data_IF_009125135771
#
_entry.id   IF_009125135771
#
_cell.length_a   1.000
_cell.length_b   1.000
_cell.length_c   1.000
_cell.angle_alpha   90.00
_cell.angle_beta   90.00
_cell.angle_gamma   90.00
#
_symmetry.space_group_name_H-M   'P 1'
#
loop_
_entity.id
_entity.type
_entity.pdbx_description
1 polymer ?
#
# COMPACT_ATOMS: atom_id res chain seq x y z
N UNK A 1 18.12 12.10 8.21
CA UNK A 1 18.14 10.41 8.67
C UNK A 1 18.92 10.07 9.54
N UNK A 2 19.84 10.10 9.92
CA UNK A 2 20.88 9.52 10.85
C UNK A 2 20.54 10.66 12.61
N UNK A 3 20.12 11.85 11.90
CA UNK A 3 20.01 13.15 13.46
C UNK A 3 18.40 12.18 13.62
N UNK A 4 17.46 11.31 12.96
CA UNK A 4 16.16 10.55 13.88
C UNK A 4 16.69 9.33 15.04
N UNK A 5 17.76 9.02 14.99
CA UNK A 5 17.90 7.78 15.80
C UNK A 5 17.90 7.82 16.98
N UNK A 6 17.90 8.94 17.92
CA UNK A 6 17.49 9.12 19.01
C UNK A 6 16.19 9.67 19.44
N UNK A 7 15.48 9.93 18.51
CA UNK A 7 14.38 9.95 18.54
C UNK A 7 13.46 8.27 18.33
N UNK A 8 13.61 8.13 16.87
CA UNK A 8 13.01 6.31 16.40
C UNK A 8 13.70 5.54 17.49
N UNK A 9 15.14 5.84 18.09
CA UNK A 9 15.02 4.71 19.44
C UNK A 9 13.96 4.69 20.95
N UNK A 10 13.62 6.25 20.84
CA UNK A 10 12.74 6.52 21.92
C UNK A 10 11.74 6.31 21.66
N UNK A 11 10.87 5.99 20.22
CA UNK A 11 9.76 5.77 20.04
C UNK A 11 9.08 4.95 20.79
N UNK A 12 7.82 4.70 21.59
CA UNK A 12 6.84 3.88 22.18
C UNK A 12 6.31 2.67 21.01
N UNK A 13 7.05 2.22 20.71
CA UNK A 13 6.87 0.97 20.09
C UNK A 13 7.79 0.71 18.57
N UNK A 14 7.31 0.20 17.65
CA UNK A 14 8.36 -0.22 16.60
C UNK A 14 8.42 1.11 15.54
N UNK A 15 9.59 1.52 15.10
CA UNK A 15 9.43 2.36 14.00
C UNK A 15 10.55 2.10 12.74
N UNK A 16 9.87 1.89 11.98
CA UNK A 16 10.75 1.28 10.53
C UNK A 16 11.45 2.16 9.87
N UNK A 17 11.91 2.54 9.14
CA UNK A 17 12.63 3.34 8.15
C UNK A 17 13.17 2.36 7.11
N UNK A 18 13.28 2.62 5.62
CA UNK A 18 13.89 2.41 4.89
C UNK A 18 14.00 3.61 3.75
N UNK A 19 15.47 4.07 3.46
CA UNK A 19 15.50 5.15 2.59
C UNK A 19 16.67 4.78 1.53
N UNK A 20 16.78 5.28 0.26
CA UNK A 20 17.74 4.56 -0.51
C UNK A 20 17.27 4.41 -1.93
N UNK A 21 18.31 4.64 -3.02
CA UNK A 21 17.82 4.92 -4.64
C UNK A 21 17.32 3.59 -4.70
N UNK A 22 16.83 3.93 -5.91
CA UNK A 22 16.15 2.73 -6.87
C UNK A 22 16.44 1.77 -7.04
N UNK A 23 16.29 0.45 -7.30
CA UNK A 23 17.36 -0.83 -7.04
C UNK A 23 18.79 -0.80 -6.65
N UNK A 24 18.89 -0.19 -5.86
CA UNK A 24 20.21 0.02 -4.76
C UNK A 24 19.94 -0.11 -3.44
N UNK A 25 20.96 -0.62 -2.95
CA UNK A 25 21.34 -0.56 -1.04
C UNK A 25 20.45 0.09 -0.71
N UNK A 26 20.08 0.25 0.48
CA UNK A 26 19.45 1.22 1.67
C UNK A 26 20.50 2.60 1.84
N UNK A 27 20.48 3.34 1.92
CA UNK A 27 21.39 4.65 2.23
C UNK A 27 21.06 4.53 3.86
N UNK A 28 19.93 4.59 4.44
CA UNK A 28 19.49 4.56 5.80
C UNK A 28 18.51 3.05 5.96
N UNK A 29 18.87 2.95 6.94
CA UNK A 29 17.72 1.55 7.27
C UNK A 29 17.93 1.13 8.87
N UNK A 30 16.29 1.39 9.55
CA UNK A 30 16.26 1.25 10.49
C UNK A 30 14.71 0.27 10.72
N UNK A 31 15.59 -1.06 11.61
CA UNK A 31 14.50 -2.21 11.57
C UNK A 31 13.51 -2.41 10.88
N UNK A 32 13.94 -2.13 9.31
CA UNK A 32 13.70 -2.46 8.31
C UNK A 32 12.83 -3.92 7.87
N UNK A 33 13.80 -4.77 8.94
CA UNK A 33 12.73 -6.12 8.53
C UNK A 33 11.72 -6.47 10.02
N UNK A 34 11.31 -5.70 10.45
CA UNK A 34 10.57 -5.58 11.67
C UNK A 34 9.22 -5.77 10.91
N UNK A 35 7.94 -6.60 11.12
CA UNK A 35 7.07 -7.04 10.72
C UNK A 35 6.06 -5.41 11.53
N UNK A 36 5.10 -5.48 10.53
CA UNK A 36 3.81 -4.61 11.00
C UNK A 36 2.75 -4.78 9.87
N UNK A 37 1.75 -4.68 10.76
CA UNK A 37 0.24 -5.00 10.10
C UNK A 37 0.11 -4.45 8.75
N UNK A 38 -0.15 -4.57 7.77
CA UNK A 38 0.07 -4.08 6.73
C UNK A 38 -1.21 -2.76 6.57
N UNK A 39 -1.94 -2.24 7.10
CA UNK A 39 -2.70 -1.44 7.03
C UNK A 39 -3.27 -1.69 5.34
N UNK A 40 -3.84 -0.30 5.02
CA UNK A 40 -3.92 0.05 3.16
C UNK A 40 -2.34 0.09 2.28
N UNK A 41 -1.38 -0.78 3.32
CA UNK A 41 -0.29 -0.83 2.29
C UNK A 41 0.11 -1.31 1.31
N UNK A 42 -0.31 -2.76 1.50
CA UNK A 42 -1.05 -3.83 0.97
C UNK A 42 -1.73 -4.04 -0.72
N UNK A 43 -2.66 -2.72 -0.40
CA UNK A 43 -3.22 -2.49 -1.89
C UNK A 43 -2.39 -2.48 -3.06
N UNK A 44 -1.12 -1.80 -3.00
CA UNK A 44 -0.40 -2.18 -4.32
C UNK A 44 0.04 -3.00 -4.67
N UNK A 45 0.31 -4.19 -3.89
CA UNK A 45 0.26 -5.79 -4.47
C UNK A 45 -0.98 -6.10 -4.88
N UNK A 46 -1.88 -5.70 -4.31
CA UNK A 46 -3.54 -6.27 -5.14
C UNK A 46 -3.58 -5.33 -6.18
N UNK A 47 -3.01 -4.47 -6.81
CA UNK A 47 -3.08 -3.31 -7.92
C UNK A 47 -2.32 -4.11 -8.80
N UNK A 48 -0.92 -4.38 -8.47
CA UNK A 48 0.05 -5.30 -9.38
C UNK A 48 -0.63 -6.55 -9.94
N UNK A 49 -0.59 -7.42 -8.90
CA UNK A 49 -1.98 -8.70 -9.23
C UNK A 49 -3.08 -8.34 -10.20
N UNK A 50 -3.81 -7.27 -10.11
CA UNK A 50 -4.82 -7.15 -11.30
C UNK A 50 -3.95 -6.85 -12.80
N UNK A 51 -3.31 -5.71 -12.49
CA UNK A 51 -2.74 -5.36 -13.59
C UNK A 51 -1.76 -7.18 -14.57
N UNK A 52 -1.24 -7.53 -14.06
CA UNK A 52 -0.62 -8.93 -14.33
C UNK A 52 -1.47 -10.06 -14.54
N UNK A 53 -2.33 -9.95 -14.16
CA UNK A 53 -4.16 -10.82 -14.45
C UNK A 53 -4.37 -10.19 -15.63
N UNK A 54 -4.50 -9.09 -15.84
CA UNK A 54 -5.17 -8.58 -17.41
C UNK A 54 -4.45 -8.91 -18.33
N UNK A 55 -2.58 -8.32 -18.48
CA UNK A 55 -1.64 -8.94 -18.81
C UNK A 55 -1.82 -10.27 -19.19
N UNK A 56 -2.21 -10.88 -18.78
CA UNK A 56 -2.01 -12.86 -18.64
C UNK A 56 -2.92 -13.40 -19.77
N UNK A 57 -4.23 -12.01 -19.73
CA UNK A 57 -5.66 -12.34 -20.25
C UNK A 57 -6.50 -12.82 -19.26
N UNK A 58 -6.28 -13.05 -17.95
CA UNK A 58 -7.41 -13.47 -17.11
C UNK A 58 -7.99 -13.14 -16.53
N UNK A 59 -8.01 -11.60 -16.92
CA UNK A 59 -8.83 -10.36 -16.21
C UNK A 59 -9.31 -8.99 -17.08
N UNK A 60 -9.95 -8.45 -17.62
CA UNK A 60 -10.58 -7.26 -18.02
C UNK A 60 -9.97 -5.97 -17.23
N UNK A 61 -9.54 -5.63 -17.49
CA UNK A 61 -9.65 -4.13 -15.88
C UNK A 61 -10.72 -3.17 -16.98
N UNK A 62 -11.44 -3.33 -17.59
CA UNK A 62 -12.24 -2.36 -18.08
C UNK A 62 -13.60 -3.02 -18.26
N UNK A 63 -14.07 -4.14 -17.81
CA UNK A 63 -15.01 -4.78 -17.62
C UNK A 63 -15.72 -4.55 -16.51
N UNK A 64 -17.46 -4.27 -16.60
CA UNK A 64 -17.68 -3.72 -15.50
C UNK A 64 -17.91 -4.71 -14.32
N UNK A 65 -17.89 -4.47 -13.30
CA UNK A 65 -18.06 -4.85 -11.76
C UNK A 65 -19.31 -4.61 -10.78
N UNK A 66 -20.14 -5.56 -10.41
CA UNK A 66 -21.27 -4.90 -9.51
C UNK A 66 -20.36 -4.23 -8.09
N UNK A 67 -20.75 -3.00 -7.85
CA UNK A 67 -20.45 -2.60 -6.50
C UNK A 67 -21.06 -2.94 -5.42
N UNK A 68 -20.66 -4.31 -4.50
CA UNK A 68 -21.91 -5.13 -3.75
C UNK A 68 -20.48 -4.78 -2.62
N UNK A 69 -21.26 -5.28 -1.29
CA UNK A 69 -20.52 -4.91 -0.05
C UNK A 69 -20.30 -5.96 0.72
N UNK A 70 -20.96 -7.44 0.37
CA UNK A 70 -21.22 -8.68 1.02
C UNK A 70 -19.88 -9.19 -0.30
N UNK A 71 -18.97 -9.89 0.88
CA UNK A 71 -17.73 -10.26 0.57
C UNK A 71 -17.41 -12.24 1.42
N UNK A 72 -16.75 -12.57 0.73
CA UNK A 72 -16.36 -14.08 0.89
C UNK A 72 -15.33 -14.09 2.07
N UNK A 73 -15.14 -14.26 3.30
CA UNK A 73 -13.99 -14.78 4.50
C UNK A 73 -13.18 -15.58 4.04
N UNK A 74 -11.87 -14.98 4.42
CA UNK A 74 -10.85 -16.02 4.40
C UNK A 74 -11.13 -17.13 5.44
N UNK A 75 -11.69 -16.84 6.29
CA UNK A 75 -11.90 -17.76 7.71
C UNK A 75 -12.69 -18.89 7.24
N UNK A 76 -12.39 -20.34 7.33
CA UNK A 76 -12.78 -21.22 6.92
C UNK A 76 -14.67 -21.36 7.55
N UNK A 77 -15.39 -21.51 6.71
CA UNK A 77 -16.89 -21.86 7.31
C UNK A 77 -17.45 -20.11 7.94
N UNK A 78 -16.49 -19.13 7.96
CA UNK A 78 -16.96 -18.12 8.20
C UNK A 78 -18.15 -17.27 8.03
N UNK A 79 -19.18 -16.58 8.07
CA UNK A 79 -20.19 -15.84 7.33
C UNK A 79 -19.74 -14.80 6.53
N UNK A 80 -20.32 -14.53 5.62
CA UNK A 80 -19.73 -12.94 4.81
C UNK A 80 -19.17 -12.02 5.64
N UNK A 81 -18.32 -11.11 4.96
CA UNK A 81 -18.39 -9.85 6.06
C UNK A 81 -18.23 -9.19 5.38
N UNK A 82 -18.41 -7.83 5.82
CA UNK A 82 -18.93 -6.46 5.11
C UNK A 82 -17.98 -5.07 5.46
N UNK A 83 -17.46 -4.30 4.33
CA UNK A 83 -17.01 -2.83 5.12
C UNK A 83 -17.62 -1.91 5.59
N UNK A 84 -17.79 -1.74 6.54
CA UNK A 84 -18.02 -0.14 7.14
C UNK A 84 -18.03 0.78 6.26
N UNK A 85 -18.83 1.78 6.03
CA UNK A 85 -18.53 3.12 4.88
C UNK A 85 -18.47 4.44 6.15
N UNK A 86 -17.94 3.70 7.40
CA UNK A 86 -17.56 5.35 8.31
C UNK A 86 -16.00 5.00 8.61
N UNK A 87 -15.47 3.97 8.38
CA UNK A 87 -13.73 3.38 8.29
C UNK A 87 -13.81 3.40 6.97
N UNK A 88 -14.22 3.43 5.57
CA UNK A 88 -13.54 3.82 4.40
C UNK A 88 -13.33 5.50 3.95
N UNK A 89 -12.39 5.77 3.09
CA UNK A 89 -12.19 7.22 2.85
C UNK A 89 -12.76 7.96 1.33
N UNK A 90 -13.80 6.72 0.89
CA UNK A 90 -13.71 7.03 -0.93
C UNK A 90 -15.58 6.71 -0.58
N UNK A 91 -16.63 8.05 -0.11
CA UNK A 91 -17.55 8.29 -1.04
C UNK A 91 -18.38 7.32 -2.30
N UNK A 92 -17.47 7.79 -3.42
CA UNK A 92 -17.80 8.00 -4.36
C UNK A 92 -18.26 6.86 -5.02
N UNK A 93 -17.24 5.38 -3.98
CA UNK A 93 -17.37 3.80 -4.33
C UNK A 93 -19.18 3.60 -3.97
N UNK A 94 -19.17 3.90 -2.35
CA UNK A 94 -20.59 3.73 -2.40
C UNK A 94 -21.78 4.43 -2.63
N UNK A 95 -21.64 5.31 -3.20
CA UNK A 95 -22.69 5.94 -3.72
C UNK A 95 -23.22 4.96 -4.93
N UNK A 96 -21.99 4.21 -5.39
CA UNK A 96 -22.31 3.36 -6.55
C UNK A 96 -23.17 1.75 -6.11
N UNK A 97 -23.24 1.70 -4.88
CA UNK A 97 -23.74 0.40 -4.71
C UNK A 97 -24.98 -0.44 -5.26
N UNK A 98 -24.51 -1.24 -6.15
CA UNK A 98 -26.47 -1.55 -6.77
C UNK A 98 -25.64 -1.77 -7.84
N UNK A 99 -24.69 -0.95 -8.74
CA UNK A 99 -24.63 -0.57 -9.81
C UNK A 99 -23.14 -1.35 -10.53
N UNK A 100 -23.45 -0.80 -11.66
CA UNK A 100 -21.59 -1.37 -11.97
C UNK A 100 -20.74 -0.74 -12.18
N UNK A 101 -19.09 -0.76 -11.70
CA UNK A 101 -18.43 0.47 -12.21
C UNK A 101 -16.69 -0.74 -13.04
N UNK A 102 -16.33 0.20 -13.88
CA UNK A 102 -15.37 -0.30 -14.33
C UNK A 102 -14.06 -1.09 -13.01
N UNK A 103 -13.66 -1.92 -13.71
CA UNK A 103 -12.71 -2.80 -12.73
C UNK A 103 -11.16 -1.50 -12.00
N UNK A 104 -10.74 -1.04 -13.31
CA UNK A 104 -9.82 -0.33 -13.27
C UNK A 104 -10.21 0.90 -12.52
N UNK A 105 -11.55 1.60 -12.59
CA UNK A 105 -12.13 2.60 -11.35
C UNK A 105 -11.87 2.47 -10.32
N UNK A 106 -12.02 1.03 -10.27
CA UNK A 106 -12.22 0.42 -8.63
C UNK A 106 -10.89 0.59 -8.30
N UNK A 107 -9.87 -0.18 -8.69
CA UNK A 107 -8.25 -0.53 -8.08
C UNK A 107 -7.89 1.09 -8.24
N UNK A 108 -7.92 1.95 -8.97
CA UNK A 108 -7.50 3.80 -8.90
C UNK A 108 -8.11 4.22 -7.93
N UNK A 109 -9.21 4.17 -7.50
CA UNK A 109 -10.24 4.39 -6.13
C UNK A 109 -9.87 3.98 -4.80
N UNK A 110 -9.11 2.73 -5.00
CA UNK A 110 -8.39 1.76 -3.94
C UNK A 110 -7.21 2.54 -3.98
N UNK A 111 -6.32 2.89 -4.99
CA UNK A 111 -4.75 3.33 -4.26
C UNK A 111 -4.92 5.02 -3.80
N UNK A 112 -5.64 5.92 -4.86
CA UNK A 112 -5.73 6.99 -4.87
C UNK A 112 -6.79 7.71 -3.71
N UNK A 113 -7.65 7.08 -3.26
CA UNK A 113 -8.30 7.50 -1.97
C UNK A 113 -8.91 6.50 -1.18
N UNK A 114 -7.76 5.52 -0.71
CA UNK A 114 -7.32 4.38 -0.17
C UNK A 114 -8.70 3.47 0.21
N UNK A 115 -9.61 3.58 -1.08
CA UNK A 115 -11.00 2.93 -0.37
C UNK A 115 -11.29 1.34 -0.42
N UNK A 116 -11.65 0.90 1.21
CA UNK A 116 -11.83 -0.30 1.02
C UNK A 116 -12.69 -1.40 0.80
N UNK A 117 -13.86 -0.72 0.11
CA UNK A 117 -14.83 -1.45 -0.58
C UNK A 117 -14.34 -1.82 -2.25
N UNK A 118 -13.44 -1.01 -2.60
CA UNK A 118 -13.03 -1.04 -3.60
C UNK A 118 -11.68 -1.88 -3.63
N UNK A 119 -11.02 -2.10 -2.40
CA UNK A 119 -10.24 -3.35 -2.37
C UNK A 119 -10.43 -4.53 -2.59
N UNK A 120 -11.90 -4.85 -1.57
CA UNK A 120 -12.30 -5.75 -1.64
C UNK A 120 -12.86 -6.45 -2.85
N UNK A 121 -13.35 -5.58 -3.54
CA UNK A 121 -13.86 -5.89 -5.15
C UNK A 121 -13.08 -6.02 -6.31
N UNK A 122 -11.73 -4.97 -5.94
CA UNK A 122 -10.72 -5.88 -6.84
C UNK A 122 -10.04 -7.17 -6.28
N UNK A 123 -10.36 -7.55 -5.07
CA UNK A 123 -9.73 -8.79 -4.80
C UNK A 123 -10.47 -9.90 -4.96
N UNK A 124 -12.11 -9.54 -5.08
CA UNK A 124 -12.75 -10.83 -5.91
C UNK A 124 -13.01 -10.81 -7.18
N UNK A 125 -12.56 -10.05 -8.15
CA UNK A 125 -12.44 -9.91 -9.50
C UNK A 125 -11.46 -10.79 -9.87
N UNK A 126 -10.12 -10.93 -8.91
CA UNK A 126 -9.11 -11.93 -9.02
C UNK A 126 -9.41 -13.25 -9.22
N UNK A 127 -10.63 -13.56 -8.26
CA UNK A 127 -11.48 -15.03 -8.32
C UNK A 127 -11.39 -15.42 -6.77
N UNK A 128 -11.73 -16.72 -6.25
CA UNK A 128 -12.14 -17.05 -5.12
C UNK A 128 -10.52 -16.76 -4.48
N UNK A 129 -11.10 -16.80 -2.71
CA UNK A 129 -10.08 -15.92 -2.04
C UNK A 129 -8.48 -16.67 -2.03
N UNK A 130 -8.23 -18.11 -2.36
CA UNK A 130 -6.80 -19.15 -2.56
C UNK A 130 -6.72 -18.56 -3.62
N UNK A 131 -7.16 -18.38 -5.07
CA UNK A 131 -6.59 -17.83 -6.24
C UNK A 131 -6.14 -16.49 -6.21
N UNK A 132 -6.58 -15.22 -5.47
CA UNK A 132 -6.90 -13.92 -5.23
C UNK A 132 -5.54 -13.63 -4.37
N UNK A 133 -5.17 -14.53 -3.17
CA UNK A 133 -3.88 -13.98 -2.48
C UNK A 133 -3.05 -15.11 -2.77
N UNK A 134 -3.48 -16.14 -3.67
CA UNK A 134 -2.03 -16.44 -4.23
C UNK A 134 -1.36 -15.54 -5.48
N UNK A 135 -2.28 -14.77 -5.84
CA UNK A 135 -1.66 -13.80 -7.05
C UNK A 135 -1.37 -12.91 -6.49
N UNK A 136 -1.25 -12.26 -5.13
CA UNK A 136 -1.20 -10.83 -4.42
C UNK A 136 -0.04 -11.32 -3.90
N UNK A 137 0.37 -12.61 -2.93
CA UNK A 137 1.68 -13.08 -2.50
C UNK A 137 2.83 -13.36 -3.41
N UNK A 138 2.17 -13.65 -4.62
CA UNK A 138 3.06 -14.04 -5.98
C UNK A 138 4.04 -12.29 -6.41
N UNK A 139 3.17 -11.90 -5.95
CA UNK A 139 3.72 -9.95 -6.64
C UNK A 139 4.76 -9.83 -5.40
N UNK A 140 4.86 -10.33 -3.75
CA UNK A 140 5.58 -9.81 -3.12
C UNK A 140 6.64 -10.47 -3.24
N UNK A 141 6.83 -11.84 -3.65
CA UNK A 141 7.56 -12.50 -4.10
C UNK A 141 8.24 -12.24 -5.08
N UNK A 142 8.06 -12.01 -6.18
CA UNK A 142 8.41 -11.29 -7.56
C UNK A 142 9.41 -9.69 -7.26
N UNK A 143 8.64 -9.23 -5.87
CA UNK A 143 9.34 -7.95 -5.74
C UNK A 143 10.79 -8.33 -4.94
N UNK A 144 11.20 -9.34 -4.77
CA UNK A 144 12.26 -9.60 -3.54
C UNK A 144 11.23 -10.09 -1.94
N UNK A 145 10.45 -9.62 -1.60
CA UNK A 145 10.00 -8.93 -0.64
C UNK A 145 9.72 -10.78 0.09
N UNK A 146 10.23 -10.86 1.30
CA UNK A 146 10.39 -12.14 2.02
C UNK A 146 9.43 -11.97 3.20
N UNK A 147 8.79 -10.87 3.94
CA UNK A 147 7.99 -10.68 4.75
C UNK A 147 6.71 -10.50 5.16
N UNK A 148 6.56 -9.85 3.33
CA UNK A 148 5.41 -9.50 3.03
C UNK A 148 4.56 -10.61 2.62
N UNK A 149 2.93 -10.55 3.07
CA UNK A 149 2.21 -11.13 2.91
C UNK A 149 1.12 -10.81 2.86
N UNK A 150 -0.55 -10.62 2.15
CA UNK A 150 -1.24 -10.38 1.72
C UNK A 150 -2.91 -11.88 1.79
N UNK A 151 -3.05 -12.23 3.08
CA UNK A 151 -4.23 -13.24 2.81
C UNK A 151 -5.30 -13.17 3.75
N UNK A 152 -5.66 -11.56 3.60
CA UNK A 152 -7.11 -11.53 3.97
C UNK A 152 -7.68 -10.24 3.47
N UNK A 153 -8.98 -9.88 3.21
CA UNK A 153 -9.21 -8.47 2.62
C UNK A 153 -9.68 -7.70 3.76
N UNK A 154 -9.68 -6.32 3.42
CA UNK A 154 -10.52 -5.28 4.70
C UNK A 154 -11.41 -5.54 5.14
N UNK A 155 -11.06 -5.41 6.61
CA UNK A 155 -12.27 -5.26 7.20
C UNK A 155 -12.56 -7.24 7.55
N UNK A 156 -11.92 -7.90 6.94
CA UNK A 156 -12.76 -9.36 7.35
C UNK A 156 -12.07 -9.62 8.52
N UNK A 157 -12.77 -9.40 9.37
CA UNK A 157 -12.46 -9.31 10.96
C UNK A 157 -12.75 -11.00 11.46
N UNK A 158 -13.75 -11.53 10.89
CA UNK A 158 -13.55 -13.42 11.32
C UNK A 158 -12.38 -14.28 10.66
N UNK A 159 -11.46 -13.53 10.04
CA UNK A 159 -9.90 -13.88 9.46
C UNK A 159 -9.27 -13.31 10.49
N UNK A 160 -9.33 -12.14 10.73
CA UNK A 160 -8.56 -11.76 11.61
C UNK A 160 -8.59 -12.15 13.24
N UNK A 161 -9.74 -12.59 13.33
CA UNK A 161 -9.94 -13.04 14.68
C UNK A 161 -9.54 -14.38 14.47
N UNK A 162 -9.41 -15.49 13.56
CA UNK A 162 -8.60 -16.69 13.56
C UNK A 162 -7.23 -16.68 13.20
N UNK A 163 -7.03 -15.82 13.20
CA UNK A 163 -4.82 -15.40 13.41
C UNK A 163 -4.76 -15.56 11.62
N UNK A 164 -5.54 -14.98 10.69
CA UNK A 164 -4.94 -14.34 9.58
C UNK A 164 -4.67 -13.13 9.81
N UNK A 165 -3.72 -12.44 9.22
CA UNK A 165 -2.91 -10.93 9.11
C UNK A 165 -2.45 -11.15 7.88
N UNK A 166 -2.33 -9.74 7.21
CA UNK A 166 -1.09 -8.98 6.10
C UNK A 166 -0.38 -8.77 7.30
N UNK A 167 1.04 -9.16 6.95
CA UNK A 167 1.91 -7.97 7.19
C UNK A 167 2.65 -7.69 6.19
N UNK A 168 3.69 -6.40 6.48
CA UNK A 168 4.60 -6.03 5.77
C UNK A 168 5.81 -5.44 6.52
N UNK A 169 6.97 -5.37 5.60
CA UNK A 169 8.41 -4.61 6.37
C UNK A 169 8.47 -3.22 5.33
N UNK A 170 9.64 -2.39 6.45
CA UNK A 170 9.55 -1.08 5.02
C UNK A 170 10.58 -2.14 4.24
N UNK A 171 11.58 -2.67 4.35
CA UNK A 171 12.11 -3.45 3.40
C UNK A 171 11.62 -3.93 2.57
N UNK A 172 10.57 -4.73 2.61
CA UNK A 172 9.74 -5.21 1.55
C UNK A 172 8.28 -4.04 0.73
N UNK A 173 8.15 -3.34 1.34
CA UNK A 173 7.43 -2.02 0.63
C UNK A 173 8.37 -1.16 -0.02
N UNK A 174 9.35 -1.08 0.39
CA UNK A 174 10.50 -0.92 -0.83
C UNK A 174 11.04 -1.63 -1.99
N UNK A 175 10.92 -2.47 -1.54
CA UNK A 175 11.12 -4.00 -2.69
C UNK A 175 10.09 -3.49 -3.99
N UNK A 176 9.20 -3.48 -3.25
CA UNK A 176 7.84 -3.71 -4.24
C UNK A 176 7.30 -2.18 -4.66
N UNK A 177 8.02 -0.98 -4.22
CA UNK A 177 8.04 0.26 -5.14
C UNK A 177 9.10 0.16 -5.70
N UNK A 178 10.45 -0.23 -5.63
CA UNK A 178 11.60 -0.96 -6.49
C UNK A 178 11.53 -1.35 -7.77
N UNK A 179 10.27 -2.98 -7.36
CA UNK A 179 10.35 -3.53 -8.24
C UNK A 179 9.80 -3.03 -9.35
N UNK A 180 8.08 -2.28 -8.70
CA UNK A 180 7.39 -1.33 -10.09
C UNK A 180 8.27 -0.49 -11.25
N UNK A 181 8.49 0.82 -10.10
CA UNK A 181 9.53 1.88 -10.70
C UNK A 181 10.55 0.74 -11.86
N UNK A 182 11.36 -0.25 -12.33
CA UNK A 182 12.20 -1.22 -12.68
C UNK A 182 11.22 -1.95 -13.71
N UNK A 183 10.03 -1.53 -13.76
CA UNK A 183 9.23 -2.30 -14.44
C UNK A 183 9.18 -3.72 -14.53
N UNK A 184 9.72 -4.73 -13.35
CA UNK A 184 9.64 -6.11 -13.01
C UNK A 184 8.61 -6.53 -12.56
N UNK A 185 7.64 -5.97 -12.33
CA UNK A 185 6.31 -6.38 -11.54
C UNK A 185 5.11 -7.01 -12.83
N UNK A 186 4.98 -5.93 -14.02
CA UNK A 186 4.30 -5.50 -15.12
C UNK A 186 4.88 -5.54 -16.30
N UNK A 187 4.21 -5.69 -17.19
CA UNK A 187 4.55 -5.06 -18.93
C UNK A 187 5.14 -3.63 -18.54
N UNK A 188 5.40 -2.48 -19.35
CA UNK A 188 6.01 -0.89 -19.18
C UNK A 188 4.94 -0.41 -19.61
N UNK A 189 3.62 -0.81 -20.26
CA UNK A 189 2.60 0.45 -20.05
C UNK A 189 2.43 0.06 -19.04
N UNK A 190 1.78 -1.06 -18.31
CA UNK A 190 0.92 -1.28 -17.22
C UNK A 190 1.67 -0.80 -15.88
N UNK A 191 2.71 -0.79 -15.85
CA UNK A 191 4.02 -0.39 -14.72
C UNK A 191 3.68 1.31 -14.88
N UNK A 192 3.86 1.69 -16.23
CA UNK A 192 3.48 3.44 -15.85
C UNK A 192 2.48 3.64 -15.43
N UNK A 193 1.19 2.74 -15.79
CA UNK A 193 -0.36 3.23 -15.37
C UNK A 193 -0.47 3.24 -14.21
N UNK A 194 0.22 2.27 -13.56
CA UNK A 194 0.48 2.27 -11.78
C UNK A 194 1.21 2.98 -10.77
N UNK A 195 1.85 3.96 -11.53
CA UNK A 195 3.31 4.49 -10.94
C UNK A 195 2.01 5.66 -10.96
N UNK A 196 1.57 6.03 -13.13
CA UNK A 196 0.59 7.62 -12.42
C UNK A 196 -0.56 7.24 -11.61
N UNK A 197 -1.06 5.79 -11.49
CA UNK A 197 -2.52 6.05 -10.14
C UNK A 197 -1.66 6.41 -8.66
N UNK A 198 -0.27 5.62 -8.64
CA UNK A 198 0.40 6.08 -6.95
C UNK A 198 0.43 7.64 -6.81
N UNK A 199 1.41 8.20 -8.35
CA UNK A 199 1.04 9.94 -8.40
C UNK A 199 -0.32 10.41 -7.81
N UNK A 200 -1.16 10.24 -8.38
CA UNK A 200 -2.55 10.72 -8.30
C UNK A 200 -3.04 10.65 -7.07
N UNK A 201 -2.20 10.48 -5.83
CA UNK A 201 -2.59 10.10 -4.45
C UNK A 201 -3.61 11.44 -3.61
N UNK A 202 -4.52 11.09 -3.71
CA UNK A 202 -5.40 12.13 -2.36
C UNK A 202 -5.37 12.20 -1.36
N UNK A 203 -5.09 11.17 -0.72
CA UNK A 203 -4.46 11.21 1.03
C UNK A 203 -3.26 11.49 1.12
N UNK A 204 -3.11 13.28 1.06
CA UNK A 204 -1.87 13.80 1.12
C UNK A 204 -1.48 14.36 2.50
N UNK A 205 -0.95 13.31 3.58
CA UNK A 205 -0.73 13.45 5.06
C UNK A 205 0.29 12.73 5.31
N UNK A 206 0.78 12.44 5.94
CA UNK A 206 2.46 11.67 6.25
C UNK A 206 3.91 12.44 5.59
N UNK A 207 3.96 11.45 4.82
CA UNK A 207 5.39 11.80 4.13
C UNK A 207 4.83 13.08 3.14
N UNK A 208 3.81 13.33 2.75
CA UNK A 208 3.43 14.58 1.63
C UNK A 208 3.62 15.88 2.48
N UNK A 209 3.94 16.08 3.82
CA UNK A 209 4.15 16.60 4.84
C UNK A 209 5.28 17.59 5.07
N UNK A 210 6.73 16.54 4.63
CA UNK A 210 8.07 16.88 4.77
C UNK A 210 8.21 16.99 2.99
N UNK A 211 7.69 17.01 1.64
CA UNK A 211 8.25 17.06 0.80
C UNK A 211 7.76 18.46 0.09
N UNK A 212 8.45 19.05 -0.62
CA UNK A 212 7.80 19.88 -1.67
C UNK A 212 6.84 20.17 -2.34
N UNK A 213 5.78 21.16 -2.08
CA UNK A 213 3.93 20.73 -2.58
C UNK A 213 4.49 20.25 -4.10
N UNK A 214 5.27 20.84 -4.64
CA UNK A 214 5.52 20.22 -6.44
C UNK A 214 6.57 19.38 -6.54
N UNK A 215 6.58 18.20 -5.33
CA UNK A 215 7.46 16.99 -5.97
C UNK A 215 6.62 16.45 -6.27
N UNK A 216 7.19 15.54 -7.03
CA UNK A 216 6.48 14.17 -7.81
C UNK A 216 6.73 12.95 -7.24
N UNK A 217 5.73 12.48 -6.66
CA UNK A 217 5.81 11.31 -5.59
C UNK A 217 4.35 10.27 -6.00
N UNK A 218 4.71 9.25 -6.11
CA UNK A 218 4.44 7.82 -6.31
C UNK A 218 4.32 7.20 -5.63
N UNK A 219 2.86 7.41 -3.99
CA UNK A 219 3.18 6.82 -2.91
C UNK A 219 1.74 5.81 -2.70
N UNK A 220 1.43 5.08 -1.44
CA UNK A 220 0.83 4.62 -0.55
C UNK A 220 1.08 4.76 0.63
N UNK A 221 -0.03 5.30 1.73
CA UNK A 221 -0.10 5.12 2.96
C UNK A 221 -1.05 4.38 3.43
N UNK A 222 -1.04 3.67 4.71
CA UNK A 222 -1.81 3.28 5.25
C UNK A 222 -1.69 3.58 7.02
N UNK A 223 -3.38 3.72 7.53
CA UNK A 223 -3.08 3.46 8.89
C UNK A 223 -4.61 3.03 9.66
N UNK A 224 -4.22 2.27 10.72
CA UNK A 224 -4.92 1.55 11.71
C UNK A 224 -4.94 2.36 12.92
N UNK A 225 -5.78 1.76 13.93
CA UNK A 225 -5.43 2.53 15.39
C UNK A 225 -3.76 2.16 15.83
N UNK A 226 -2.82 2.99 16.24
CA UNK A 226 -1.70 2.64 16.96
C UNK A 226 -0.39 2.42 15.52
N UNK A 227 -1.52 1.99 14.48
CA UNK A 227 -0.42 1.98 12.98
C UNK A 227 -0.42 2.69 12.07
N UNK A 228 0.71 3.74 11.64
CA UNK A 228 0.51 4.79 10.43
C UNK A 228 2.34 4.16 9.43
N UNK A 229 1.65 3.96 8.30
CA UNK A 229 2.67 3.49 7.31
C UNK A 229 2.51 3.95 6.06
N UNK A 230 3.68 4.62 5.47
CA UNK A 230 3.55 5.39 4.21
C UNK A 230 5.14 4.91 3.14
N UNK A 231 4.80 4.42 1.98
CA UNK A 231 5.94 4.44 1.00
C UNK A 231 5.99 4.76 -0.08
N UNK A 232 7.34 4.88 -0.48
CA UNK A 232 6.81 6.06 -2.08
C UNK A 232 8.09 5.92 -2.86
N UNK A 233 7.68 6.48 -4.03
CA UNK A 233 9.11 6.34 -4.96
C UNK A 233 8.84 8.06 -4.58
N UNK A 234 9.67 8.98 -4.52
CA UNK A 234 10.03 10.19 -4.68
C UNK A 234 11.33 10.70 -6.08
N UNK A 235 10.23 11.45 -6.96
CA UNK A 235 11.20 12.21 -7.81
C UNK A 235 11.62 13.34 -8.05
N UNK A 236 13.20 14.04 -7.26
CA UNK A 236 12.99 15.42 -7.60
C UNK A 236 13.65 15.81 -8.79
N UNK A 237 13.80 16.67 -8.80
CA UNK A 237 14.29 17.58 -10.19
C UNK A 237 15.25 17.73 -10.55
N UNK A 238 16.45 17.52 -9.32
CA UNK A 238 17.60 17.82 -9.45
C UNK A 238 18.53 16.68 -8.58
N UNK A 239 17.94 15.62 -8.38
CA UNK A 239 18.71 14.10 -8.22
C UNK A 239 17.83 13.09 -8.95
N UNK A 240 18.53 12.02 -8.72
CA UNK A 240 17.36 10.97 -9.30
C UNK A 240 16.68 10.19 -8.30
N UNK A 241 15.64 9.60 -8.79
CA UNK A 241 14.44 9.29 -8.36
C UNK A 241 14.94 8.25 -6.70
N UNK A 242 14.43 8.16 -6.08
CA UNK A 242 14.56 7.30 -4.15
C UNK A 242 13.47 6.96 -4.16
N UNK A 243 13.74 6.03 -3.41
CA UNK A 243 12.10 5.32 -2.48
C UNK A 243 12.48 5.51 -0.57
N UNK A 244 11.09 5.82 -0.28
CA UNK A 244 11.57 6.14 1.36
C UNK A 244 10.40 5.07 1.90
N UNK A 245 10.22 3.96 2.83
CA UNK A 245 9.28 3.64 2.97
C UNK A 245 8.81 3.29 4.83
N UNK A 246 8.34 4.27 5.82
CA UNK A 246 8.39 4.40 6.99
C UNK A 246 7.38 3.51 7.64
N UNK A 247 7.42 3.19 8.55
CA UNK A 247 6.26 2.22 9.39
C UNK A 247 6.10 2.40 10.50
N UNK A 248 5.16 3.03 11.48
CA UNK A 248 5.26 2.97 12.75
C UNK A 248 4.05 2.56 13.32
N UNK A 249 4.46 1.21 14.19
CA UNK A 249 3.50 0.90 15.39
C UNK A 249 4.25 1.12 16.49
N UNK A 250 2.97 1.68 17.10
CA UNK A 250 2.79 1.84 18.96
C UNK A 250 2.14 3.20 19.25
N UNK A 251 2.28 3.21 20.65
CA UNK A 251 1.07 4.37 21.43
C UNK A 251 1.54 5.87 21.07
N UNK A 252 1.15 6.20 19.49
CA UNK A 252 0.82 7.63 19.11
C UNK A 252 -0.39 7.87 18.95
N UNK A 253 -0.47 8.82 18.79
CA UNK A 253 -1.86 9.80 18.00
C UNK A 253 -1.53 9.86 16.28
N UNK A 254 -2.57 9.60 15.65
CA UNK A 254 -2.48 10.02 14.69
C UNK A 254 -1.11 11.19 13.72
N UNK A 255 -2.08 12.09 14.51
CA UNK A 255 -0.92 13.70 14.12
C UNK A 255 0.77 13.60 14.29
N UNK A 256 0.80 12.54 15.48
CA UNK A 256 1.84 12.69 16.11
C UNK A 256 2.63 11.72 14.81
N UNK A 257 2.01 10.61 14.77
CA UNK A 257 2.81 9.78 13.66
C UNK A 257 2.81 10.37 12.09
N UNK A 258 2.05 11.07 12.11
CA UNK A 258 1.74 11.89 10.81
C UNK A 258 3.16 13.52 10.16
N UNK A 259 3.37 13.39 11.62
CA UNK A 259 4.26 14.59 11.88
C UNK A 259 5.45 13.90 11.93
N UNK A 260 5.74 12.74 12.79
CA UNK A 260 6.78 11.95 12.52
C UNK A 260 7.45 11.51 10.99
N UNK A 261 6.37 10.62 9.96
CA UNK A 261 6.38 10.53 8.82
C UNK A 261 6.76 11.81 8.22
N UNK A 262 6.29 12.91 8.58
CA UNK A 262 6.86 14.21 7.31
C UNK A 262 8.30 14.84 7.65
N UNK A 263 8.55 14.27 9.25
CA UNK A 263 9.75 15.35 9.42
C UNK A 263 10.81 14.13 8.86
N UNK A 264 10.85 12.60 8.97
CA UNK A 264 11.93 11.79 7.89
C UNK A 264 11.37 12.44 6.49
N UNK A 265 10.29 12.42 5.88
CA UNK A 265 10.42 12.59 5.03
C UNK A 265 10.95 13.97 4.49
N UNK A 266 11.22 14.82 5.20
CA UNK A 266 11.91 16.07 4.89
C UNK A 266 13.20 15.77 5.57
N UNK A 267 13.57 15.04 5.85
CA UNK A 267 15.17 14.46 6.32
C UNK A 267 15.40 13.56 4.97
N UNK A 268 14.68 12.55 4.49
CA UNK A 268 14.77 12.17 3.18
C UNK A 268 15.35 13.05 1.87
N UNK A 269 14.49 14.07 1.54
CA UNK A 269 14.45 14.95 0.82
C UNK A 269 15.64 15.61 0.95
N UNK A 270 16.07 16.45 1.90
CA UNK A 270 17.69 17.06 2.14
C UNK A 270 18.77 16.13 2.09
N UNK A 271 18.70 14.72 2.02
CA UNK A 271 19.64 13.49 1.59
C UNK A 271 19.74 12.93 0.06
N UNK A 272 18.59 13.78 -0.33
CA UNK A 272 18.41 13.10 -1.85
C UNK A 272 19.84 13.10 -3.00
N UNK A 273 20.94 13.53 -2.45
CA UNK A 273 22.10 14.01 -3.47
C UNK A 273 23.25 13.54 -2.68
#
# INVERSE_FOLDING_TARGET
>A
MQSFEQELAAFPGTASVWFGPVGGPAVYARAEHARHYAASTMKVGVMVAAWRAAEAGGLDLDAPVLVHNDHVSTAPGAPAYHNDPEYDSDEAVWARLGEHAPLRWLATRMIVKSSNLATNLVLGALGPNDKAFAQVNEVWRLAGAVGAHTDRGIEDYPARDAGISNEVTAADLAALFGALEAGLLAAPAGSAQMVDILTAQECRDDLHLGLPADARVALKNGWVPRERHSSAIVYPADAAPYLLAVCTTGDLTDLEACDLLGRIAAASWAQRR
#
